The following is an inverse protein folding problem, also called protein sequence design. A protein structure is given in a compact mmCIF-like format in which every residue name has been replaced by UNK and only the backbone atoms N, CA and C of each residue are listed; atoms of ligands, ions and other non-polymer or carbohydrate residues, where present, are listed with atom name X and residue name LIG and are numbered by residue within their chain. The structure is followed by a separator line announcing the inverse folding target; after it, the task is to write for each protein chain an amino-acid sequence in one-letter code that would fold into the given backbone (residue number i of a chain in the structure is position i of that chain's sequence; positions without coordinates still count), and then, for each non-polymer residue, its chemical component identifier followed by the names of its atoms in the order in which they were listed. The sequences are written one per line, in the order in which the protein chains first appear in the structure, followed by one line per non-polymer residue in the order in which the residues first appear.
data_IF_063423757293
#
_entry.id   IF_063423757293
#
_cell.length_a   1.000
_cell.length_b   1.000
_cell.length_c   1.000
_cell.angle_alpha   90.00
_cell.angle_beta   90.00
_cell.angle_gamma   90.00
#
_symmetry.space_group_name_H-M   'P 1'
#
loop_
_entity.id
_entity.type
_entity.pdbx_description
1 polymer ?
#
# COMPACT_ATOMS: atom_id res chain seq x y z
N UNK A 1 29.64 -17.98 -56.64
CA UNK A 1 30.14 -16.69 -57.11
C UNK A 1 30.17 -15.04 -56.69
N UNK A 2 31.35 -14.45 -56.66
CA UNK A 2 31.88 -13.38 -55.65
C UNK A 2 31.12 -12.07 -55.09
N UNK A 3 31.96 -11.65 -54.74
CA UNK A 3 31.95 -9.76 -53.60
C UNK A 3 30.95 -8.89 -54.41
N UNK A 4 30.62 -8.07 -53.58
CA UNK A 4 30.11 -6.59 -53.89
C UNK A 4 30.34 -5.97 -51.83
N UNK A 5 30.90 -5.53 -51.64
CA UNK A 5 31.54 -4.07 -51.97
C UNK A 5 30.73 -2.79 -52.10
N UNK A 6 30.55 -1.75 -51.69
CA UNK A 6 31.65 -0.79 -50.27
C UNK A 6 30.35 -0.26 -49.62
N UNK A 7 30.59 0.86 -48.88
CA UNK A 7 31.99 1.47 -48.23
C UNK A 7 31.56 1.72 -46.81
N UNK A 8 32.61 3.14 -46.21
CA UNK A 8 32.34 4.32 -45.41
C UNK A 8 33.10 5.16 -45.89
N UNK A 9 33.62 6.66 -45.22
CA UNK A 9 33.28 6.89 -43.58
C UNK A 9 32.72 8.02 -43.72
N UNK A 10 32.55 8.47 -42.12
CA UNK A 10 33.34 10.60 -42.36
C UNK A 10 33.41 10.26 -40.62
N UNK A 11 34.57 11.33 -40.58
CA UNK A 11 34.91 11.49 -39.34
C UNK A 11 34.45 13.45 -39.21
N UNK A 12 34.32 14.19 -37.41
CA UNK A 12 34.78 14.88 -37.43
C UNK A 12 34.19 15.24 -35.71
N UNK A 13 35.27 15.60 -34.92
CA UNK A 13 34.86 16.18 -33.85
C UNK A 13 35.46 17.81 -34.42
N UNK A 14 35.90 18.61 -32.94
CA UNK A 14 35.91 18.75 -31.29
C UNK A 14 35.48 19.65 -30.66
N UNK A 15 35.92 19.65 -29.22
CA UNK A 15 36.25 20.73 -28.12
C UNK A 15 35.07 21.97 -28.27
N UNK A 16 34.65 22.21 -27.20
CA UNK A 16 35.15 23.17 -25.97
C UNK A 16 33.75 23.17 -24.52
N UNK A 17 34.40 23.08 -23.67
CA UNK A 17 35.34 23.86 -23.04
C UNK A 17 34.96 24.47 -21.29
N UNK A 18 35.87 24.11 -20.34
CA UNK A 18 35.67 24.39 -18.33
C UNK A 18 35.98 25.77 -18.30
N UNK A 19 35.44 26.16 -17.77
CA UNK A 19 35.80 26.22 -16.12
C UNK A 19 34.04 26.34 -15.52
N UNK A 20 34.00 26.68 -14.02
CA UNK A 20 34.80 26.99 -13.05
C UNK A 20 34.18 26.54 -11.93
N UNK A 21 34.99 26.59 -10.25
CA UNK A 21 34.61 26.37 -9.32
C UNK A 21 34.67 27.18 -8.31
N UNK A 22 33.38 26.90 -7.27
CA UNK A 22 33.59 28.15 -6.21
C UNK A 22 32.91 27.48 -4.87
N UNK A 23 33.12 28.74 -3.88
CA UNK A 23 33.53 27.60 -2.53
C UNK A 23 32.54 27.37 -1.72
N UNK A 24 32.50 26.75 -0.76
CA UNK A 24 31.66 26.32 0.14
C UNK A 24 30.84 27.52 1.13
N UNK A 25 30.17 27.52 2.04
CA UNK A 25 29.76 28.64 3.23
C UNK A 25 29.93 27.62 4.31
N UNK A 26 29.97 28.51 5.31
CA UNK A 26 29.77 28.21 7.24
C UNK A 26 28.41 28.26 7.63
N UNK A 27 28.30 27.51 8.29
CA UNK A 27 26.76 27.90 9.00
C UNK A 27 26.44 28.79 9.77
N UNK A 28 25.26 29.08 9.28
CA UNK A 28 24.47 30.35 10.31
C UNK A 28 23.63 29.55 11.29
N UNK A 29 24.37 30.04 12.98
CA UNK A 29 23.48 29.43 13.62
C UNK A 29 23.00 30.64 14.76
N UNK A 30 21.81 30.75 14.89
CA UNK A 30 20.60 31.97 15.19
C UNK A 30 19.74 31.94 14.90
N UNK A 31 18.61 32.19 15.84
CA UNK A 31 18.47 32.24 17.28
C UNK A 31 16.96 31.55 17.82
N UNK A 32 17.45 31.31 18.97
CA UNK A 32 16.24 31.31 20.16
C UNK A 32 14.96 31.50 19.92
N UNK A 33 14.02 30.00 20.23
CA UNK A 33 13.15 30.81 21.17
C UNK A 33 11.43 30.52 20.70
N UNK A 34 10.45 29.27 20.32
CA UNK A 34 9.55 29.32 20.61
C UNK A 34 9.63 27.41 21.62
N UNK A 35 8.82 27.46 22.37
CA UNK A 35 8.59 26.17 23.04
C UNK A 35 7.31 25.78 22.41
N UNK A 36 8.05 24.68 21.75
CA UNK A 36 6.90 23.69 21.05
C UNK A 36 6.81 22.72 22.26
N UNK A 37 5.29 22.84 23.40
CA UNK A 37 4.94 21.65 24.19
C UNK A 37 5.10 20.70 22.97
N UNK A 38 5.90 19.69 23.30
CA UNK A 38 5.46 18.18 22.65
C UNK A 38 4.67 17.79 23.78
N UNK A 39 3.36 17.63 23.09
CA UNK A 39 1.96 17.02 24.04
C UNK A 39 2.39 15.60 23.67
N UNK A 40 2.59 15.13 25.06
CA UNK A 40 3.40 13.99 25.16
C UNK A 40 2.69 13.02 26.36
N UNK A 41 2.06 13.16 26.25
CA UNK A 41 0.75 12.27 26.88
C UNK A 41 -0.02 10.97 25.69
N UNK A 42 0.71 10.95 24.69
CA UNK A 42 0.43 9.42 23.87
C UNK A 42 0.89 9.17 24.02
N UNK A 43 0.63 7.38 24.37
CA UNK A 43 1.29 6.25 25.10
C UNK A 43 2.26 5.72 23.69
N UNK A 44 3.57 5.47 24.14
CA UNK A 44 4.54 4.93 22.70
C UNK A 44 3.75 3.92 22.25
N UNK A 45 3.70 4.32 21.14
CA UNK A 45 2.92 3.57 20.34
C UNK A 45 3.86 1.77 20.25
N UNK A 46 3.60 0.87 20.68
CA UNK A 46 4.09 -0.86 20.43
C UNK A 46 4.40 -0.86 18.44
N UNK A 47 5.04 -0.46 17.85
CA UNK A 47 5.09 -0.61 16.68
C UNK A 47 5.00 -2.74 16.32
N UNK A 48 5.10 -3.22 17.43
CA UNK A 48 5.65 -4.55 16.91
C UNK A 48 4.07 -4.89 17.08
N UNK A 49 2.94 -4.43 17.88
CA UNK A 49 1.81 -4.68 18.56
C UNK A 49 1.16 -4.69 16.79
N UNK A 50 1.80 -3.09 16.26
CA UNK A 50 0.98 -2.08 15.22
C UNK A 50 1.62 -3.34 13.69
N UNK A 51 2.30 -3.68 13.72
CA UNK A 51 3.03 -4.53 13.08
C UNK A 51 2.32 -6.05 12.80
N UNK A 52 1.98 -6.38 14.37
CA UNK A 52 1.30 -7.74 14.02
C UNK A 52 -0.24 -7.50 13.53
N UNK A 53 -0.80 -6.24 14.07
CA UNK A 53 -2.27 -6.48 13.58
C UNK A 53 -2.17 -5.74 12.02
N UNK A 54 -1.02 -5.10 11.68
CA UNK A 54 -1.43 -5.13 10.09
C UNK A 54 -0.95 -6.45 9.26
N UNK A 55 -0.54 -7.14 10.00
CA UNK A 55 -0.14 -8.70 9.13
C UNK A 55 -1.55 -9.14 9.33
N UNK A 56 -2.36 -8.86 10.54
CA UNK A 56 -3.15 -9.39 10.72
C UNK A 56 -4.47 -9.54 9.88
N UNK A 57 -4.29 -8.02 9.53
CA UNK A 57 -5.46 -7.32 8.76
C UNK A 57 -4.60 -7.45 6.99
N UNK A 58 -3.89 -7.66 6.66
CA UNK A 58 -3.63 -7.74 5.46
C UNK A 58 -3.80 -9.59 5.01
N UNK A 59 -3.35 -10.10 6.05
CA UNK A 59 -3.93 -11.79 6.40
C UNK A 59 -5.79 -12.00 6.04
N UNK A 60 -6.36 -11.21 6.71
CA UNK A 60 -7.77 -11.22 6.30
C UNK A 60 -8.61 -10.63 4.81
N UNK A 61 -7.77 -9.92 5.09
CA UNK A 61 -8.12 -8.74 3.63
C UNK A 61 -7.69 -10.01 2.65
N UNK A 62 -6.55 -10.68 2.91
CA UNK A 62 -6.36 -11.64 1.46
C UNK A 62 -7.78 -12.63 1.61
N UNK A 63 -8.00 -13.01 2.48
CA UNK A 63 -8.67 -14.02 2.87
C UNK A 63 -10.27 -14.26 1.96
N UNK A 64 -10.47 -12.72 2.35
CA UNK A 64 -11.84 -11.87 2.03
C UNK A 64 -11.84 -11.48 0.64
N UNK A 65 -10.54 -11.47 0.01
CA UNK A 65 -10.68 -11.11 -1.95
C UNK A 65 -10.61 -12.81 -1.95
N UNK A 66 -9.96 -13.77 -1.33
CA UNK A 66 -10.07 -15.05 -1.72
C UNK A 66 -11.19 -15.42 -1.71
N UNK A 67 -12.63 -14.94 -1.03
CA UNK A 67 -14.10 -15.26 -1.18
C UNK A 67 -14.58 -15.11 -2.40
N UNK A 68 -14.29 -13.40 -2.66
CA UNK A 68 -14.86 -13.24 -3.82
C UNK A 68 -14.14 -13.85 -5.58
N UNK A 69 -12.97 -13.77 -5.24
CA UNK A 69 -12.18 -14.31 -6.41
C UNK A 69 -12.57 -15.32 -6.62
N UNK A 70 -12.68 -16.65 -5.75
CA UNK A 70 -13.81 -17.67 -5.76
C UNK A 70 -15.21 -18.46 -6.39
N UNK A 71 -15.57 -17.47 -5.86
CA UNK A 71 -17.10 -17.23 -6.65
C UNK A 71 -17.39 -16.46 -7.49
N UNK A 72 -16.64 -15.51 -8.04
CA UNK A 72 -16.86 -14.88 -9.62
C UNK A 72 -17.96 -14.38 -9.66
N UNK A 73 -18.53 -14.95 -10.44
CA UNK A 73 -19.89 -14.21 -11.04
C UNK A 73 -21.45 -14.26 -10.22
N UNK A 74 -21.47 -15.74 -9.15
CA UNK A 74 -22.23 -16.23 -8.42
C UNK A 74 -22.47 -15.82 -7.27
N UNK A 75 -23.51 -14.23 -7.10
CA UNK A 75 -22.99 -13.18 -6.24
C UNK A 75 -24.49 -13.73 -5.18
N UNK A 76 -24.59 -14.83 -5.25
CA UNK A 76 -25.61 -16.13 -3.86
C UNK A 76 -24.44 -16.64 -3.47
N UNK A 77 -23.69 -17.40 -4.25
CA UNK A 77 -22.80 -18.34 -2.97
C UNK A 77 -21.27 -17.44 -2.76
N UNK A 78 -21.65 -16.35 -3.17
CA UNK A 78 -20.22 -15.23 -2.86
C UNK A 78 -20.97 -14.87 -1.45
N UNK A 79 -22.54 -14.28 -1.41
CA UNK A 79 -22.92 -13.81 -0.05
C UNK A 79 -23.04 -14.63 0.98
N UNK A 80 -22.91 -15.62 0.24
CA UNK A 80 -23.35 -16.58 1.94
C UNK A 80 -21.77 -17.01 2.62
N UNK A 81 -21.17 -17.12 1.72
CA UNK A 81 -19.43 -17.13 1.67
C UNK A 81 -18.71 -16.24 2.57
N UNK A 82 -19.41 -14.45 2.21
CA UNK A 82 -18.92 -13.58 3.07
C UNK A 82 -19.41 -13.59 3.88
N UNK A 83 -21.07 -14.09 3.92
CA UNK A 83 -21.11 -13.94 5.68
C UNK A 83 -20.80 -14.96 6.47
N UNK A 84 -20.42 -16.23 6.03
CA UNK A 84 -19.54 -16.99 7.07
C UNK A 84 -18.26 -16.28 6.95
N UNK A 85 -18.06 -16.14 6.49
CA UNK A 85 -16.59 -15.23 6.27
C UNK A 85 -16.73 -13.60 7.78
N UNK A 86 -17.57 -13.08 7.51
CA UNK A 86 -17.95 -12.04 8.35
C UNK A 86 -18.27 -12.78 9.68
N UNK A 87 -19.23 -13.83 10.34
CA UNK A 87 -19.08 -14.80 11.32
C UNK A 87 -17.95 -14.85 11.95
N UNK A 88 -17.10 -15.35 11.10
CA UNK A 88 -15.53 -16.24 11.70
C UNK A 88 -14.81 -15.10 12.36
N UNK A 89 -14.45 -13.93 11.38
CA UNK A 89 -13.52 -13.08 11.13
C UNK A 89 -13.99 -11.51 11.62
N UNK A 90 -15.33 -11.29 11.24
CA UNK A 90 -15.32 -9.80 11.64
C UNK A 90 -15.46 -9.05 12.59
N UNK A 91 -15.33 -9.72 13.70
CA UNK A 91 -14.53 -8.96 15.23
C UNK A 91 -13.33 -8.65 15.00
N UNK A 92 -12.34 -9.51 14.56
CA UNK A 92 -10.92 -9.32 14.13
C UNK A 92 -10.97 -8.57 13.20
N UNK A 93 -11.02 -8.59 12.28
CA UNK A 93 -11.28 -7.40 11.18
C UNK A 93 -11.32 -5.73 11.60
N UNK A 94 -12.42 -6.11 12.19
CA UNK A 94 -12.84 -4.46 13.00
C UNK A 94 -11.54 -4.07 13.98
N UNK A 95 -11.39 -4.82 14.99
CA UNK A 95 -10.55 -4.46 16.05
C UNK A 95 -9.32 -4.37 15.48
N UNK A 96 -8.03 -5.33 14.20
CA UNK A 96 -7.64 -4.93 13.60
C UNK A 96 -7.23 -3.49 13.05
N UNK A 97 -8.74 -3.24 12.10
CA UNK A 97 -9.11 -1.40 11.66
C UNK A 97 -9.21 -0.80 12.40
N UNK A 98 -9.32 -0.89 13.47
CA UNK A 98 -9.45 -0.11 14.57
C UNK A 98 -8.10 0.79 15.59
N UNK A 99 -7.47 -0.41 15.71
CA UNK A 99 -6.10 -0.36 16.06
C UNK A 99 -5.55 0.68 15.29
N UNK A 100 -5.81 -0.02 13.64
CA UNK A 100 -5.00 0.49 12.89
C UNK A 100 -5.45 2.24 12.10
N UNK A 101 -6.18 2.53 12.87
CA UNK A 101 -7.17 3.85 12.53
C UNK A 101 -6.03 4.88 13.75
N UNK A 102 -5.92 4.55 14.76
CA UNK A 102 -4.82 5.28 15.61
C UNK A 102 -3.76 5.27 15.65
N UNK A 103 -3.05 4.32 14.08
CA UNK A 103 -2.00 4.94 14.01
C UNK A 103 -1.38 5.72 12.98
N UNK A 104 -0.34 6.60 13.21
CA UNK A 104 0.04 7.56 12.79
C UNK A 104 0.59 7.23 11.48
N UNK A 105 0.24 7.96 10.29
CA UNK A 105 -0.14 8.09 8.98
C UNK A 105 1.25 7.66 7.75
N UNK A 106 2.46 8.16 8.48
CA UNK A 106 3.43 7.67 8.30
C UNK A 106 4.18 6.48 8.92
N UNK A 107 3.72 5.93 9.44
CA UNK A 107 3.96 4.46 10.64
C UNK A 107 3.30 3.43 9.38
N UNK A 108 1.82 3.86 8.92
CA UNK A 108 0.60 3.07 8.06
C UNK A 108 1.25 2.88 6.91
N UNK A 109 1.68 4.18 6.64
CA UNK A 109 2.55 4.30 5.02
C UNK A 109 3.89 3.67 4.89
N UNK A 110 4.41 3.47 5.76
CA UNK A 110 6.14 2.67 5.74
C UNK A 110 5.74 1.24 5.98
N UNK A 111 4.39 1.02 6.37
CA UNK A 111 4.15 -0.72 6.48
C UNK A 111 3.32 -0.94 5.37
N UNK A 112 2.38 0.03 4.91
CA UNK A 112 1.52 -0.26 3.42
C UNK A 112 2.54 -0.23 2.67
N UNK A 113 3.73 0.21 2.21
CA UNK A 113 4.67 0.12 1.66
C UNK A 113 5.70 -1.39 1.28
N UNK A 114 5.60 -1.89 2.32
CA UNK A 114 6.26 -3.40 2.48
C UNK A 114 5.15 -4.19 2.73
N UNK A 115 4.15 -3.91 2.40
CA UNK A 115 2.82 -5.09 2.35
C UNK A 115 2.43 -4.45 0.53
N UNK A 116 3.01 -3.38 0.25
CA UNK A 116 2.42 -3.34 -0.94
C UNK A 116 1.73 -3.97 -2.23
N UNK A 117 2.78 -5.45 -2.25
CA UNK A 117 2.39 -6.04 -3.51
C UNK A 117 1.54 -7.17 -3.15
N UNK A 118 1.33 -7.13 -1.73
CA UNK A 118 0.31 -8.26 -1.19
C UNK A 118 -1.12 -7.04 -1.40
N UNK A 119 -1.79 -6.06 -0.54
CA UNK A 119 -2.18 -5.69 -0.91
C UNK A 119 -2.68 -5.27 -2.45
N UNK A 120 -1.99 -4.72 -2.98
CA UNK A 120 -2.58 -4.67 -4.63
C UNK A 120 -2.53 -5.93 -5.36
N UNK A 121 -2.42 -7.27 -4.84
CA UNK A 121 -2.72 -8.48 -5.21
C UNK A 121 -3.75 -8.55 -4.96
N UNK A 122 -4.14 -8.46 -3.64
CA UNK A 122 -6.20 -8.89 -2.58
C UNK A 122 -6.72 -7.99 -3.27
N UNK A 123 -6.54 -6.84 -3.96
CA UNK A 123 -7.41 -5.55 -4.21
C UNK A 123 -7.72 -6.37 -5.61
N UNK A 124 -6.74 -6.85 -6.13
CA UNK A 124 -7.75 -7.71 -7.60
C UNK A 124 -8.57 -8.63 -7.49
N UNK A 125 -8.94 -9.60 -6.33
CA UNK A 125 -9.59 -10.82 -5.81
C UNK A 125 -10.67 -10.14 -5.66
N UNK A 126 -10.69 -8.59 -5.53
CA UNK A 126 -12.30 -8.08 -5.44
C UNK A 126 -12.76 -7.74 -7.20
N UNK A 127 -11.98 -7.54 -7.75
CA UNK A 127 -12.77 -7.04 -9.19
C UNK A 127 -14.25 -7.89 -9.49
N UNK A 128 -14.49 -9.03 -9.26
CA UNK A 128 -16.05 -9.63 -9.33
C UNK A 128 -16.75 -9.24 -8.24
N UNK A 129 -16.78 -8.34 -7.35
CA UNK A 129 -17.66 -7.43 -6.59
C UNK A 129 -17.93 -6.12 -7.45
N UNK A 130 -17.41 -6.08 -8.24
CA UNK A 130 -17.99 -4.68 -9.45
C UNK A 130 -19.33 -5.17 -10.30
N UNK A 131 -19.55 -6.63 -10.09
CA UNK A 131 -21.00 -6.85 -10.94
C UNK A 131 -21.80 -7.63 -10.02
N UNK A 132 -21.66 -7.88 -8.33
CA UNK A 132 -22.04 -8.41 -7.29
C UNK A 132 -22.83 -7.57 -5.99
N UNK A 133 -22.12 -6.25 -6.11
CA UNK A 133 -22.39 -5.69 -5.30
C UNK A 133 -23.93 -4.55 -5.35
N UNK A 134 -24.69 -4.86 -5.94
CA UNK A 134 -25.90 -4.56 -5.97
C UNK A 134 -26.72 -6.01 -5.51
N UNK A 135 -26.26 -7.05 -4.76
CA UNK A 135 -26.87 -8.62 -4.24
C UNK A 135 -26.58 -8.11 -3.13
N UNK A 136 -28.37 -8.53 -2.31
CA UNK A 136 -28.76 -8.31 -1.19
C UNK A 136 -28.32 -8.95 0.06
N UNK A 137 -26.99 -10.14 -0.76
CA UNK A 137 -26.82 -11.00 0.73
C UNK A 137 -25.42 -11.01 0.87
N UNK A 138 -24.88 -10.03 -0.46
CA UNK A 138 -23.55 -9.67 -0.73
C UNK A 138 -23.33 -7.76 0.31
N UNK A 139 -24.38 -7.24 -0.34
CA UNK A 139 -24.25 -6.19 0.78
C UNK A 139 -24.98 -6.03 1.90
N UNK A 140 -25.10 -7.35 2.54
CA UNK A 140 -25.72 -7.64 3.65
C UNK A 140 -24.30 -8.05 4.74
N UNK A 141 -23.14 -9.11 4.15
CA UNK A 141 -22.41 -9.39 4.72
C UNK A 141 -21.43 -8.47 4.45
N UNK A 142 -21.37 -7.32 3.60
CA UNK A 142 -19.71 -6.38 3.60
C UNK A 142 -20.44 -5.58 4.68
N UNK A 143 -22.25 -5.01 5.11
CA UNK A 143 -22.29 -4.72 6.19
C UNK A 143 -21.38 -4.66 7.60
N UNK A 144 -21.28 -6.18 7.48
CA UNK A 144 -21.01 -6.97 8.93
C UNK A 144 -19.46 -6.79 9.27
N UNK A 145 -18.51 -6.37 7.60
CA UNK A 145 -17.30 -6.27 8.15
C UNK A 145 -17.23 -5.01 7.93
N UNK A 146 -17.84 -3.82 7.97
CA UNK A 146 -17.32 -2.50 7.80
C UNK A 146 -18.09 -1.94 9.17
#
# INVERSE_FOLDING_TARGET
MPSTEEAAPNEAAPSVGSPEAQPAQPPSVKNKGAEQPADTDAEPIDLAKVRTTFDTFVALFEQFGGVVARNGEDCETMGNELEAFAAANGTQFKAAGEVLREVPKGTLETLQGNYGARLTAAQKLFEPLSKCGADAKVQAALKQLM
#
